data_IF_877617688632
#
_entry.id   IF_877617688632
#
_cell.length_a   1.000
_cell.length_b   1.000
_cell.length_c   1.000
_cell.angle_alpha   90.00
_cell.angle_beta   90.00
_cell.angle_gamma   90.00
#
_symmetry.space_group_name_H-M   'P 1'
#
loop_
_entity.id
_entity.type
_entity.pdbx_description
1 polymer ?
#
# COMPACT_ATOMS: atom_id res chain seq x y z
N UNK A 1 -8.03 -13.80 15.34
CA UNK A 1 -6.71 -13.36 15.00
C UNK A 1 -7.03 -12.55 13.76
N UNK A 2 -6.82 -11.38 13.61
CA UNK A 2 -6.59 -10.00 12.43
C UNK A 2 -5.26 -10.91 11.28
N UNK A 3 -5.82 -11.06 10.34
CA UNK A 3 -4.98 -11.11 9.13
C UNK A 3 -4.56 -10.09 8.81
N UNK A 4 -2.54 -9.89 8.35
CA UNK A 4 -2.36 -8.75 8.08
C UNK A 4 -1.55 -9.59 6.58
N UNK A 5 -1.75 -8.68 5.58
CA UNK A 5 -1.39 -9.24 4.29
C UNK A 5 -0.40 -7.22 4.28
N UNK A 6 1.01 -7.87 3.64
CA UNK A 6 1.92 -6.90 3.33
C UNK A 6 2.06 -7.19 1.89
N UNK A 7 1.64 -6.01 0.75
CA UNK A 7 2.02 -6.26 -0.36
C UNK A 7 3.09 -5.55 -1.20
N UNK A 8 4.22 -5.91 -1.56
CA UNK A 8 5.45 -5.48 -1.92
C UNK A 8 4.96 -4.44 -2.72
N UNK A 9 6.29 -3.70 -3.46
CA UNK A 9 6.56 -3.07 -4.61
C UNK A 9 6.58 -3.42 -5.67
N UNK A 10 6.45 -2.92 -6.75
CA UNK A 10 7.07 -3.01 -7.89
C UNK A 10 8.37 -2.65 -8.17
N UNK A 11 8.83 -3.33 -10.00
CA UNK A 11 10.49 -3.65 -10.48
C UNK A 11 11.06 -4.46 -9.56
N UNK A 12 12.51 -4.29 -10.10
CA UNK A 12 13.70 -5.61 -10.43
C UNK A 12 13.79 -5.47 -8.20
N UNK A 13 13.68 -6.73 -7.85
CA UNK A 13 14.89 -6.75 -6.55
C UNK A 13 13.41 -6.35 -5.58
N UNK A 14 12.22 -6.11 -5.68
CA UNK A 14 11.24 -4.63 -4.81
C UNK A 14 11.03 -5.87 -3.55
N UNK A 15 10.48 -7.36 -3.90
CA UNK A 15 10.16 -8.01 -2.86
C UNK A 15 11.02 -7.69 -2.08
N UNK A 16 12.67 -8.35 -2.40
CA UNK A 16 13.38 -8.56 -1.87
C UNK A 16 13.69 -7.51 -0.70
N UNK A 17 13.38 -6.09 -1.33
CA UNK A 17 14.14 -4.93 -0.32
C UNK A 17 12.83 -4.50 0.83
N UNK A 18 11.39 -5.21 0.28
CA UNK A 18 10.51 -5.10 0.85
C UNK A 18 10.59 -5.82 2.21
N UNK A 19 10.79 -7.10 2.10
CA UNK A 19 11.14 -8.04 3.15
C UNK A 19 11.69 -7.90 3.90
N UNK A 20 12.83 -6.47 4.19
CA UNK A 20 13.69 -5.79 4.85
C UNK A 20 12.77 -5.18 6.04
N UNK A 21 11.30 -3.97 5.37
CA UNK A 21 10.28 -3.99 6.08
C UNK A 21 9.76 -4.91 6.77
N UNK A 22 9.44 -5.85 6.39
CA UNK A 22 8.63 -6.91 7.00
C UNK A 22 9.12 -7.72 8.05
N UNK A 23 10.56 -7.99 7.69
CA UNK A 23 11.53 -8.22 9.11
C UNK A 23 12.19 -7.28 10.00
N UNK A 24 11.55 -6.12 10.02
CA UNK A 24 12.02 -5.37 11.13
C UNK A 24 10.44 -5.06 11.80
N UNK A 25 9.19 -5.07 10.92
CA UNK A 25 8.43 -4.19 11.54
C UNK A 25 7.40 -5.82 12.47
N UNK A 26 7.87 -7.21 11.93
CA UNK A 26 7.27 -8.08 12.90
C UNK A 26 7.31 -8.44 13.75
N UNK A 27 8.87 -7.69 14.54
CA UNK A 27 9.26 -8.46 15.80
C UNK A 27 8.01 -7.05 16.86
N UNK A 28 7.90 -6.39 16.19
CA UNK A 28 6.85 -4.95 16.53
C UNK A 28 5.60 -5.40 16.80
N UNK A 29 5.22 -6.47 16.29
CA UNK A 29 3.87 -6.68 16.01
C UNK A 29 3.65 -7.85 17.49
N UNK A 30 2.68 -7.99 18.01
CA UNK A 30 2.83 -8.89 19.68
C UNK A 30 2.60 -10.19 18.69
N UNK A 31 3.02 -10.80 20.06
CA UNK A 31 3.05 -12.71 19.21
C UNK A 31 1.72 -13.12 18.83
N UNK A 32 0.31 -12.14 18.50
CA UNK A 32 -0.43 -12.79 17.78
C UNK A 32 -0.70 -12.43 16.50
N UNK A 33 0.30 -11.40 15.95
CA UNK A 33 -0.06 -11.21 14.91
C UNK A 33 0.98 -11.58 13.75
N UNK A 34 0.72 -12.01 12.62
CA UNK A 34 1.80 -12.55 11.42
C UNK A 34 1.41 -11.90 10.16
N UNK A 35 2.45 -10.95 9.69
CA UNK A 35 2.18 -10.66 8.38
C UNK A 35 2.42 -11.95 8.02
N UNK A 36 1.76 -11.99 6.80
CA UNK A 36 1.48 -13.03 5.11
C UNK A 36 2.35 -11.93 4.52
N UNK A 37 3.49 -12.49 3.62
CA UNK A 37 4.30 -11.92 2.85
C UNK A 37 4.26 -12.35 1.62
N UNK A 38 3.41 -13.08 0.31
CA UNK A 38 3.54 -13.37 -0.54
C UNK A 38 4.33 -12.38 -1.78
N UNK A 39 4.80 -13.23 -3.02
CA UNK A 39 5.65 -13.15 -3.74
C UNK A 39 4.26 -12.70 -4.90
N UNK A 40 3.98 -11.46 -5.37
CA UNK A 40 2.76 -10.90 -6.17
C UNK A 40 3.53 -10.84 -7.56
N UNK A 41 2.56 -11.78 -8.67
CA UNK A 41 2.92 -12.49 -9.81
C UNK A 41 2.85 -11.01 -10.50
N UNK A 42 3.54 -10.05 -11.38
CA UNK A 42 3.77 -9.16 -12.23
C UNK A 42 4.34 -7.85 -11.60
N UNK A 43 4.20 -7.73 -9.94
CA UNK A 43 4.65 -6.51 -9.87
C UNK A 43 5.99 -6.07 -9.94
N UNK A 44 6.77 -6.95 -9.98
CA UNK A 44 8.78 -6.83 -10.46
C UNK A 44 8.40 -6.80 -12.07
N UNK A 45 7.82 -7.29 -12.92
CA UNK A 45 7.57 -6.74 -14.03
C UNK A 45 6.72 -6.09 -14.48
N UNK A 46 6.07 -5.28 -13.67
CA UNK A 46 5.11 -4.29 -13.83
C UNK A 46 4.08 -4.40 -14.93
N UNK A 47 3.50 -5.64 -15.07
CA UNK A 47 2.60 -6.24 -15.86
C UNK A 47 1.09 -6.57 -14.76
N UNK A 48 0.41 -5.46 -15.50
CA UNK A 48 -1.00 -5.50 -14.49
C UNK A 48 -1.85 -6.60 -14.86
N UNK A 49 -1.99 -7.05 -16.14
CA UNK A 49 -2.51 -8.23 -16.18
C UNK A 49 -2.33 -9.48 -14.86
N UNK A 50 -1.22 -10.01 -15.15
CA UNK A 50 -0.43 -10.34 -13.95
C UNK A 50 -0.96 -10.05 -12.69
N UNK A 51 -0.87 -8.69 -12.48
CA UNK A 51 -1.18 -8.04 -11.08
C UNK A 51 -2.45 -7.99 -10.55
N UNK A 52 -3.45 -7.49 -11.53
CA UNK A 52 -5.02 -8.15 -11.31
C UNK A 52 -5.26 -8.86 -11.32
N UNK A 53 -4.69 -10.18 -11.64
CA UNK A 53 -5.08 -11.42 -11.67
C UNK A 53 -4.78 -12.04 -10.00
N UNK A 54 -3.35 -11.83 -9.58
CA UNK A 54 -2.70 -12.71 -8.48
C UNK A 54 -3.41 -11.89 -7.34
N UNK A 55 -2.94 -10.69 -7.71
CA UNK A 55 -2.97 -9.72 -5.83
C UNK A 55 -4.83 -9.56 -5.99
N UNK A 56 -5.82 -9.48 -7.28
CA UNK A 56 -7.07 -9.83 -6.90
C UNK A 56 -7.54 -10.90 -6.33
N UNK A 57 -7.20 -11.97 -6.62
CA UNK A 57 -7.10 -13.19 -5.73
C UNK A 57 -6.99 -13.37 -4.50
N UNK A 58 -5.69 -12.84 -4.07
CA UNK A 58 -5.08 -12.40 -3.12
C UNK A 58 -6.11 -11.64 -1.80
N UNK A 59 -6.82 -10.44 -2.77
CA UNK A 59 -7.44 -9.45 -1.90
C UNK A 59 -8.74 -10.27 -1.37
N UNK A 60 -9.28 -10.75 -2.53
CA UNK A 60 -10.76 -11.71 -2.78
C UNK A 60 -10.74 -12.27 -1.18
N UNK A 61 -9.62 -13.45 -1.11
CA UNK A 61 -9.53 -15.05 -0.47
C UNK A 61 -9.33 -14.31 1.14
N UNK A 62 -8.96 -13.03 1.29
CA UNK A 62 -8.77 -12.26 2.68
C UNK A 62 -10.14 -12.73 4.03
N UNK A 63 -9.95 -13.02 5.00
CA UNK A 63 -10.84 -13.09 5.82
C UNK A 63 -11.22 -11.56 6.60
N UNK A 64 -12.42 -11.46 6.39
CA UNK A 64 -13.12 -10.52 7.13
C UNK A 64 -12.32 -9.79 8.46
N UNK A 65 -11.98 -8.47 8.28
CA UNK A 65 -11.64 -7.82 8.84
C UNK A 65 -10.05 -7.96 9.20
N UNK A 66 -9.65 -8.25 7.86
CA UNK A 66 -7.71 -7.91 7.42
C UNK A 66 -7.44 -6.16 7.58
N UNK A 67 -6.17 -6.47 7.62
CA UNK A 67 -5.14 -5.14 7.21
C UNK A 67 -4.53 -5.48 6.23
N UNK A 68 -4.28 -4.78 5.23
CA UNK A 68 -3.63 -4.56 4.16
C UNK A 68 -2.65 -3.58 4.52
N UNK A 69 -1.24 -4.24 4.59
CA UNK A 69 0.06 -2.85 4.04
C UNK A 69 0.84 -3.12 3.08
N UNK A 70 0.64 -2.00 2.27
CA UNK A 70 1.38 -2.28 0.81
C UNK A 70 2.41 -1.06 0.82
N UNK A 71 3.19 -1.08 -0.22
CA UNK A 71 4.31 -0.75 -0.65
C UNK A 71 4.30 -0.16 -2.11
N UNK A 72 4.60 1.19 -2.04
CA UNK A 72 5.57 1.77 -3.51
C UNK A 72 4.15 1.00 -4.24
N UNK A 73 4.59 0.63 -5.55
CA UNK A 73 3.95 0.10 -6.50
C UNK A 73 2.79 -0.79 -5.97
N UNK A 74 3.39 -1.74 -5.20
CA UNK A 74 1.73 -2.49 -4.55
C UNK A 74 1.22 -1.80 -4.28
N UNK A 75 1.29 -0.68 -3.55
CA UNK A 75 -0.15 0.21 -2.78
C UNK A 75 -0.92 0.82 -3.84
N UNK A 76 0.21 1.32 -5.21
CA UNK A 76 -0.50 1.85 -6.67
C UNK A 76 -1.82 0.63 -6.44
N UNK A 77 -0.70 -0.67 -6.96
CA UNK A 77 -1.70 -1.50 -7.28
C UNK A 77 -3.13 -1.86 -6.85
N UNK A 78 -3.16 -1.83 -5.18
CA UNK A 78 -4.18 -2.21 -3.90
C UNK A 78 -5.34 -1.12 -4.53
N UNK A 79 -5.09 0.48 -4.63
CA UNK A 79 -5.73 1.59 -5.14
C UNK A 79 -6.15 1.00 -6.28
N UNK A 80 -5.69 0.68 -7.71
CA UNK A 80 -6.18 0.70 -8.61
C UNK A 80 -7.17 -0.66 -8.71
N UNK A 81 -6.99 -1.82 -7.99
CA UNK A 81 -7.74 -2.88 -8.09
C UNK A 81 -9.45 -2.57 -6.92
N UNK A 82 -9.08 -1.74 -6.04
CA UNK A 82 -10.02 -1.21 -4.97
C UNK A 82 -11.45 -0.11 -6.26
N UNK A 83 -10.98 0.55 -7.44
CA UNK A 83 -11.09 1.71 -8.43
C UNK A 83 -11.75 0.91 -8.87
N UNK A 84 -11.41 -0.65 -9.47
CA UNK A 84 -11.73 -1.62 -10.62
C UNK A 84 -12.85 -2.29 -10.13
N UNK A 85 -13.19 -2.10 -8.60
CA UNK A 85 -14.25 -3.02 -7.82
C UNK A 85 -13.94 -3.86 -6.79
N UNK A 86 -13.08 -4.11 -6.83
CA UNK A 86 -12.57 -5.21 -6.06
C UNK A 86 -13.31 -4.80 -4.70
N UNK A 87 -13.75 -5.81 -3.97
CA UNK A 87 -14.34 -5.01 -2.47
C UNK A 87 -14.41 -6.14 -1.42
N UNK A 88 -12.59 -5.69 -1.51
CA UNK A 88 -12.48 -7.11 -0.17
C UNK A 88 -12.85 -6.26 1.40
N UNK A 89 -12.74 -7.24 2.49
CA UNK A 89 -13.87 -6.64 3.73
C UNK A 89 -12.60 -5.92 4.80
N UNK A 90 -11.74 -4.97 4.58
CA UNK A 90 -10.41 -4.34 5.14
C UNK A 90 -11.49 -3.89 6.38
N UNK A 91 -10.23 -4.54 7.83
CA UNK A 91 -10.60 -3.31 8.97
C UNK A 91 -9.80 -2.11 8.86
N UNK A 92 -8.54 -2.26 7.74
CA UNK A 92 -7.83 -0.76 7.19
C UNK A 92 -6.98 -1.44 6.05
N UNK A 93 -6.57 -0.07 5.64
CA UNK A 93 -5.34 -0.11 4.34
C UNK A 93 -4.52 0.56 4.56
N UNK A 94 -2.85 0.49 4.95
CA UNK A 94 -1.78 0.89 4.87
C UNK A 94 -1.40 1.36 3.86
N UNK A 95 -1.09 2.67 3.26
CA UNK A 95 -0.58 2.55 1.75
C UNK A 95 1.37 3.33 2.53
N UNK A 96 2.34 2.83 2.21
CA UNK A 96 3.76 2.83 2.29
C UNK A 96 3.81 3.80 1.03
N UNK A 97 4.39 5.14 0.97
CA UNK A 97 5.29 5.66 -0.04
C UNK A 97 4.83 5.60 -1.68
N UNK A 98 3.11 5.19 -2.11
CA UNK A 98 3.11 5.03 -3.11
C UNK A 98 3.04 6.16 -3.87
N UNK A 99 3.62 5.65 -5.18
CA UNK A 99 3.58 6.55 -6.56
C UNK A 99 2.04 7.17 -6.61
N UNK A 100 1.61 7.87 -7.05
CA UNK A 100 0.27 8.34 -7.62
C UNK A 100 0.15 8.41 -8.91
N UNK A 101 -0.68 7.16 -9.48
CA UNK A 101 -1.08 7.11 -10.89
C UNK A 101 -2.02 8.13 -11.63
N UNK A 102 -2.29 9.04 -11.53
CA UNK A 102 -3.50 9.78 -11.79
C UNK A 102 -2.49 10.56 -12.93
N UNK A 103 -4.03 10.41 -14.32
CA UNK A 103 -3.50 10.84 -15.23
C UNK A 103 -2.93 12.52 -15.59
N UNK A 104 -2.72 13.03 -14.46
CA UNK A 104 -2.20 14.48 -13.97
C UNK A 104 -0.49 14.32 -13.71
N UNK A 105 0.01 12.96 -13.95
CA UNK A 105 1.13 12.66 -12.86
C UNK A 105 2.23 12.24 -13.83
N UNK A 106 3.34 11.86 -13.01
CA UNK A 106 4.85 11.19 -14.00
C UNK A 106 4.39 9.95 -13.72
N UNK A 107 3.51 9.14 -12.95
CA UNK A 107 2.91 7.81 -13.17
C UNK A 107 1.39 7.30 -13.78
N UNK A 108 1.24 8.21 -14.50
CA UNK A 108 -0.33 8.35 -14.88
C UNK A 108 -0.66 7.78 -16.51
N UNK A 109 0.46 7.63 -17.14
CA UNK A 109 0.59 6.75 -18.49
C UNK A 109 1.35 6.01 -18.51
N UNK A 110 0.29 4.73 -17.21
CA UNK A 110 0.77 3.59 -17.38
C UNK A 110 -0.45 2.48 -17.44
N UNK A 111 -0.24 1.60 -17.80
CA UNK A 111 -1.09 0.14 -17.19
C UNK A 111 -2.06 0.87 -15.93
N UNK A 112 -1.29 1.26 -14.91
CA UNK A 112 -1.76 1.21 -13.52
C UNK A 112 -2.69 2.45 -13.16
N UNK A 113 -2.58 3.36 -14.33
CA UNK A 113 -3.38 5.07 -14.08
C UNK A 113 -4.61 4.89 -13.11
N UNK A 114 -4.93 5.62 -12.86
CA UNK A 114 -6.54 5.93 -12.19
C UNK A 114 -7.27 6.82 -12.47
N UNK A 115 -8.62 6.29 -12.46
CA UNK A 115 -9.79 7.44 -12.65
C UNK A 115 -9.46 8.33 -12.23
N UNK A 116 -9.94 9.74 -12.93
CA UNK A 116 -9.80 11.02 -12.33
C UNK A 116 -10.51 11.16 -11.16
N UNK A 117 -11.99 10.41 -11.12
CA UNK A 117 -12.14 10.90 -9.74
C UNK A 117 -12.40 9.50 -8.88
N UNK A 118 -11.28 9.44 -8.28
CA UNK A 118 -10.45 8.24 -8.13
C UNK A 118 -11.66 8.00 -6.39
N UNK A 119 -11.48 8.93 -5.37
CA UNK A 119 -12.47 8.99 -4.02
C UNK A 119 -13.72 8.17 -4.55
N UNK A 120 -14.49 8.33 -5.61
CA UNK A 120 -16.02 7.95 -5.73
C UNK A 120 -15.76 6.29 -6.26
N UNK A 121 -14.55 5.89 -6.47
CA UNK A 121 -14.73 4.66 -6.73
C UNK A 121 -14.02 3.48 -5.64
N UNK A 122 -13.40 4.13 -5.01
CA UNK A 122 -12.91 3.47 -3.22
C UNK A 122 -14.25 2.72 -2.83
N UNK A 123 -13.97 1.60 -1.90
CA UNK A 123 -15.28 1.41 -0.96
C UNK A 123 -15.39 2.34 -0.08
N UNK A 124 -16.69 2.75 0.06
CA UNK A 124 -17.03 3.76 1.47
C UNK A 124 -16.73 3.26 2.53
N UNK A 125 -16.57 3.98 3.38
CA UNK A 125 -15.83 3.73 4.75
C UNK A 125 -14.64 2.98 5.19
N UNK A 126 -13.90 2.59 3.97
CA UNK A 126 -12.70 1.91 4.28
C UNK A 126 -11.70 2.89 4.76
N UNK A 127 -11.15 2.87 5.99
CA UNK A 127 -10.46 3.39 6.44
C UNK A 127 -8.92 3.27 5.68
N UNK A 128 -8.06 4.30 5.45
CA UNK A 128 -6.72 4.52 4.87
C UNK A 128 -5.87 5.70 5.54
N UNK A 129 -4.58 5.39 5.88
CA UNK A 129 -3.59 6.06 6.50
C UNK A 129 -2.42 5.64 5.23
N UNK A 130 -2.37 6.68 4.49
CA UNK A 130 -1.00 6.66 3.88
C UNK A 130 0.47 7.42 4.55
N UNK A 131 1.45 6.70 4.58
CA UNK A 131 2.82 7.38 5.74
C UNK A 131 3.56 7.67 4.28
N UNK A 132 4.34 8.73 4.50
CA UNK A 132 5.39 8.96 3.16
C UNK A 132 6.51 9.52 3.65
N UNK A 133 7.96 9.56 3.72
CA UNK A 133 8.88 10.08 3.64
C UNK A 133 9.12 11.54 2.94
N UNK A 134 9.52 12.24 4.21
CA UNK A 134 10.15 13.29 3.13
C UNK A 134 11.02 13.72 2.63
N UNK A 135 11.91 12.45 2.64
CA UNK A 135 13.58 12.35 2.07
C UNK A 135 13.34 11.42 1.32
N UNK A 136 12.32 11.38 0.18
CA UNK A 136 11.60 9.36 -0.59
C UNK A 136 13.13 9.89 -1.18
N UNK A 137 14.01 9.40 -1.97
CA UNK A 137 14.62 9.58 -3.25
C UNK A 137 14.18 8.99 -3.91
N UNK A 138 13.17 8.00 -4.64
CA UNK A 138 12.44 6.99 -5.54
C UNK A 138 10.59 8.08 -5.89
N UNK A 139 10.58 8.01 -4.90
CA UNK A 139 8.94 8.46 -5.13
C UNK A 139 9.01 9.82 -3.83
N UNK A 140 8.80 10.90 -5.08
CA UNK A 140 8.72 12.09 -4.15
C UNK A 140 7.60 12.10 -2.96
N UNK A 141 7.58 13.14 -2.20
CA UNK A 141 6.49 13.01 -1.38
C UNK A 141 5.53 14.17 -2.00
N UNK A 142 5.90 14.55 -2.69
CA UNK A 142 4.47 15.49 -3.25
C UNK A 142 3.26 14.38 -4.19
N UNK A 143 3.66 12.88 -4.18
CA UNK A 143 2.74 12.36 -4.33
C UNK A 143 1.56 12.17 -3.43
N UNK A 144 2.25 12.21 -2.01
CA UNK A 144 1.22 12.29 -0.90
C UNK A 144 0.32 13.05 -1.17
N UNK A 145 0.89 13.98 -1.17
CA UNK A 145 -0.16 15.94 -1.25
C UNK A 145 -1.41 15.36 -2.91
N UNK A 146 -0.83 14.66 -3.88
CA UNK A 146 -1.79 14.22 -4.48
C UNK A 146 -2.81 13.36 -4.06
N UNK A 147 -2.40 12.02 -3.50
CA UNK A 147 -3.31 11.18 -3.16
C UNK A 147 -4.05 11.89 -1.34
N UNK A 148 -4.36 12.93 -1.11
CA UNK A 148 -4.81 13.81 -0.12
C UNK A 148 -5.39 14.82 -0.82
N UNK A 149 -5.38 14.83 -2.02
CA UNK A 149 -6.45 15.43 -2.53
C UNK A 149 -7.52 15.29 -3.68
N UNK A 150 -7.24 13.70 -3.45
CA UNK A 150 -7.92 12.78 -4.35
C UNK A 150 -8.53 11.85 -3.73
N UNK A 151 -8.27 11.71 -2.46
CA UNK A 151 -8.55 10.79 -1.11
C UNK A 151 -9.10 11.94 0.26
N UNK A 152 -9.46 12.95 0.12
CA UNK A 152 -9.90 13.37 1.19
C UNK A 152 -9.82 12.67 2.27
N UNK A 153 -10.66 11.77 2.41
CA UNK A 153 -10.80 10.96 3.25
C UNK A 153 -10.00 9.86 4.06
N UNK A 154 -9.00 9.63 3.54
CA UNK A 154 -7.75 9.30 3.66
C UNK A 154 -6.92 10.09 4.82
N UNK A 155 -6.37 9.72 5.89
CA UNK A 155 -5.34 10.29 6.54
C UNK A 155 -3.74 9.97 6.22
N UNK A 156 -2.94 11.27 5.64
CA UNK A 156 -1.76 11.52 5.42
C UNK A 156 -0.93 12.16 5.93
N UNK A 157 0.45 10.88 6.38
CA UNK A 157 1.20 11.63 7.65
C UNK A 157 2.99 11.23 6.26
N UNK A 158 2.96 12.57 6.62
CA UNK A 158 4.57 12.89 6.40
C UNK A 158 5.65 12.64 7.39
N UNK A 159 6.68 11.97 7.38
CA UNK A 159 7.53 11.40 8.27
C UNK A 159 8.79 12.13 8.01
N UNK A 160 9.47 12.62 8.59
CA UNK A 160 10.90 12.87 8.85
C UNK A 160 11.71 11.86 8.47
N UNK A 161 12.39 11.71 7.83
CA UNK A 161 13.84 10.68 7.15
C UNK A 161 12.99 9.20 7.01
N UNK A 162 13.83 8.30 6.94
CA UNK A 162 13.79 7.37 6.29
C UNK A 162 14.16 6.63 5.03
N UNK A 163 13.58 7.29 4.15
CA UNK A 163 13.81 7.27 2.68
C UNK A 163 12.71 6.27 2.16
N UNK A 164 12.69 6.16 1.03
CA UNK A 164 11.84 5.15 0.20
C UNK A 164 11.22 3.94 1.38
N UNK A 165 12.73 3.35 1.86
CA UNK A 165 12.39 1.80 2.76
C UNK A 165 12.00 1.76 4.21
N UNK A 166 11.73 3.57 4.43
CA UNK A 166 11.47 3.68 5.75
C UNK A 166 12.35 3.02 6.91
N UNK A 167 13.64 3.16 6.24
CA UNK A 167 14.83 3.22 7.57
C UNK A 167 14.52 3.41 8.88
N UNK A 168 15.02 2.93 9.96
CA UNK A 168 14.95 3.13 11.27
C UNK A 168 13.88 2.79 11.93
N UNK A 169 12.97 3.52 12.66
CA UNK A 169 12.21 2.84 13.64
C UNK A 169 10.75 2.53 13.05
N UNK A 170 10.16 1.50 13.30
CA UNK A 170 8.72 1.67 12.46
C UNK A 170 7.99 1.12 13.75
N UNK A 171 7.87 1.81 14.95
CA UNK A 171 7.15 1.50 15.75
C UNK A 171 5.63 2.86 15.46
N UNK A 172 6.09 3.45 14.61
CA UNK A 172 4.66 3.97 14.19
C UNK A 172 3.93 3.26 13.63
N UNK A 173 4.23 2.58 12.90
CA UNK A 173 3.11 1.74 12.12
C UNK A 173 2.71 0.37 12.87
N UNK A 174 3.59 -0.06 13.67
CA UNK A 174 3.20 -0.86 14.54
C UNK A 174 2.23 -0.56 14.99
N UNK A 175 2.52 0.33 16.03
CA UNK A 175 1.09 0.83 16.86
C UNK A 175 -0.17 1.16 16.23
N UNK A 176 0.12 1.88 15.03
CA UNK A 176 -1.34 2.16 14.03
C UNK A 176 -2.10 0.70 13.70
N UNK A 177 -1.38 -0.27 13.13
CA UNK A 177 -1.54 -1.68 12.98
C UNK A 177 -2.29 -2.19 14.11
N UNK A 178 -1.43 -2.22 15.14
CA UNK A 178 -1.99 -2.70 16.96
C UNK A 178 -3.35 -2.09 16.76
N UNK A 179 -3.47 -0.73 16.90
CA UNK A 179 -4.51 -0.16 17.23
C UNK A 179 -6.23 -0.30 16.16
N UNK A 180 -6.08 -0.98 15.67
CA UNK A 180 -7.10 -1.21 14.27
C UNK A 180 -7.56 -2.70 14.06
N UNK A 181 -6.31 -3.69 14.56
CA UNK A 181 -6.82 -5.05 14.03
C UNK A 181 -7.04 -5.82 15.57
#
# INVERSE_FOLDING_TARGET
MTALLFVHGGGDDAYRYDKDIVDRLQPLLGAGMRIDFPRIVGLEGLDWDAVAHDLGNTLRDLPQGSVVIAHSVGASAVVKLLAEGARPRLAHLFLLAPPYNGTDSEWGDTDFAFPADLAAHLPRGLPITLYHSDDDEIISASNAKRYAAKIPEAETVIRHGGGHQFRGDLHFLAEAIMGVA
#
